data_IF_967343683934
#
_entry.id   IF_967343683934
#
_cell.length_a   1.000
_cell.length_b   1.000
_cell.length_c   1.000
_cell.angle_alpha   90.00
_cell.angle_beta   90.00
_cell.angle_gamma   90.00
#
_symmetry.space_group_name_H-M   'P 1'
#
loop_
_entity.id
_entity.type
_entity.pdbx_description
1 polymer ?
#
# COMPACT_ATOMS: atom_id res chain seq x y z
N UNK A 1 -9.10 -10.02 -10.31
CA UNK A 1 -8.52 -11.09 -9.21
C UNK A 1 -8.84 -11.02 -8.43
N UNK A 2 -8.21 -11.45 -7.43
CA UNK A 2 -9.08 -12.18 -6.12
C UNK A 2 -9.20 -11.06 -5.45
N UNK A 3 -8.41 -9.80 -5.41
CA UNK A 3 -8.15 -8.19 -4.59
C UNK A 3 -9.00 -7.68 -5.28
N UNK A 4 -10.08 -7.95 -6.52
CA UNK A 4 -10.86 -7.01 -6.54
C UNK A 4 -12.36 -7.12 -6.71
N UNK A 5 -12.09 -8.61 -6.26
CA UNK A 5 -13.72 -8.75 -5.41
C UNK A 5 -13.85 -7.87 -4.14
N UNK A 6 -15.42 -7.95 -4.47
CA UNK A 6 -15.62 -6.70 -3.18
C UNK A 6 -15.28 -5.65 -3.07
N UNK A 7 -14.22 -5.14 -3.67
CA UNK A 7 -13.43 -3.97 -3.58
C UNK A 7 -12.33 -4.29 -2.21
N UNK A 8 -12.08 -5.66 -2.08
CA UNK A 8 -11.09 -5.84 -1.41
C UNK A 8 -10.25 -4.76 -0.64
N UNK A 9 -8.93 -4.82 -2.09
CA UNK A 9 -7.99 -4.36 -2.32
C UNK A 9 -8.25 -2.85 -1.59
N UNK A 10 -9.05 -2.23 -1.94
CA UNK A 10 -9.40 -0.50 -1.25
C UNK A 10 -10.08 -0.71 0.49
N UNK A 11 -10.79 -2.23 0.33
CA UNK A 11 -11.08 -2.45 1.85
C UNK A 11 -9.60 -2.47 2.59
N UNK A 12 -8.65 -3.03 1.90
CA UNK A 12 -7.85 -3.43 3.28
C UNK A 12 -6.63 -2.23 2.73
N UNK A 13 -6.56 -1.20 2.21
CA UNK A 13 -5.83 -0.08 2.00
C UNK A 13 -6.12 0.74 0.82
N UNK A 14 -6.95 1.69 1.65
CA UNK A 14 -7.94 2.99 0.85
C UNK A 14 -6.62 4.35 1.30
N UNK A 15 -5.92 4.17 0.00
CA UNK A 15 -4.95 5.41 -0.04
C UNK A 15 -4.78 5.39 -1.41
N UNK A 16 -4.38 6.96 -2.20
CA UNK A 16 -3.99 8.03 -1.09
C UNK A 16 -5.67 9.25 -0.67
N UNK A 17 -6.44 8.88 0.35
CA UNK A 17 -7.14 10.05 0.79
C UNK A 17 -7.28 10.75 0.44
N UNK A 18 -7.67 11.82 -0.69
CA UNK A 18 -7.40 13.12 -0.87
C UNK A 18 -8.58 13.59 -0.29
N UNK A 19 -9.93 13.25 -0.04
CA UNK A 19 -10.57 13.39 0.50
C UNK A 19 -10.94 14.29 1.97
N UNK A 20 -9.85 13.10 2.40
CA UNK A 20 -9.87 13.37 4.39
C UNK A 20 -11.63 12.44 4.43
N UNK A 21 -11.49 11.04 3.69
CA UNK A 21 -12.74 10.54 4.15
C UNK A 21 -12.32 8.97 5.47
N UNK A 22 -11.12 9.09 5.31
CA UNK A 22 -10.84 8.27 6.56
C UNK A 22 -11.47 8.50 7.74
N UNK A 23 -10.81 9.97 8.22
CA UNK A 23 -10.75 10.32 9.78
C UNK A 23 -12.22 11.20 9.89
N UNK A 24 -13.39 11.46 8.59
CA UNK A 24 -14.22 11.68 9.13
C UNK A 24 -14.58 10.38 9.28
N UNK A 25 -15.07 9.50 8.51
CA UNK A 25 -15.78 8.20 8.57
C UNK A 25 -15.58 7.62 10.13
N UNK A 26 -14.50 7.37 10.84
CA UNK A 26 -14.26 7.18 12.11
C UNK A 26 -14.17 7.92 13.34
N UNK A 27 -14.37 9.24 12.55
CA UNK A 27 -15.06 10.26 13.90
C UNK A 27 -16.65 10.16 14.29
N UNK A 28 -17.33 9.79 13.02
CA UNK A 28 -18.75 9.70 13.09
C UNK A 28 -18.83 8.25 13.59
N UNK A 29 -18.17 6.93 13.13
CA UNK A 29 -18.36 6.04 14.09
C UNK A 29 -18.26 6.34 15.61
N UNK A 30 -16.86 6.85 16.01
CA UNK A 30 -16.55 7.21 17.51
C UNK A 30 -17.81 8.10 18.06
N UNK A 31 -18.06 9.22 17.54
CA UNK A 31 -19.01 10.29 17.80
C UNK A 31 -20.63 9.44 18.45
N UNK A 32 -21.05 8.73 17.27
CA UNK A 32 -22.30 7.74 17.51
C UNK A 32 -22.38 6.97 18.45
N UNK A 33 -20.93 6.31 19.05
CA UNK A 33 -20.70 4.72 19.34
C UNK A 33 -21.38 3.91 18.51
N UNK A 34 -21.27 3.68 17.07
CA UNK A 34 -22.36 3.01 16.00
C UNK A 34 -22.05 1.74 16.60
N UNK A 35 -22.82 1.00 16.65
CA UNK A 35 -22.95 -0.46 17.15
C UNK A 35 -22.44 -1.38 15.84
N UNK A 36 -22.20 -0.91 14.61
CA UNK A 36 -21.84 -1.73 13.65
C UNK A 36 -20.37 -1.69 14.14
N UNK A 37 -19.98 -1.18 14.89
CA UNK A 37 -18.27 -1.47 15.02
C UNK A 37 -18.19 -2.73 16.44
N UNK A 38 -19.32 -3.29 16.58
CA UNK A 38 -19.14 -4.54 17.95
C UNK A 38 -18.95 -5.69 17.13
N UNK A 39 -19.59 -5.96 15.78
CA UNK A 39 -19.56 -6.76 15.26
C UNK A 39 -18.30 -6.78 13.90
N UNK A 40 -17.36 -7.47 13.28
CA UNK A 40 -16.79 -7.54 12.38
C UNK A 40 -17.37 -7.89 11.18
N UNK A 41 -18.35 -8.70 10.85
CA UNK A 41 -19.12 -9.00 9.94
C UNK A 41 -19.78 -8.23 9.27
N UNK A 42 -20.71 -7.55 9.89
CA UNK A 42 -21.55 -6.45 10.14
C UNK A 42 -20.15 -5.09 9.67
N UNK A 43 -19.33 -5.13 10.29
CA UNK A 43 -18.41 -3.88 9.60
C UNK A 43 -17.84 -3.80 8.30
N UNK A 44 -18.00 -4.80 7.87
CA UNK A 44 -17.67 -5.57 6.31
C UNK A 44 -18.38 -4.84 5.59
N UNK A 45 -19.37 -4.29 6.08
CA UNK A 45 -20.32 -3.17 5.45
C UNK A 45 -20.59 -1.57 5.31
N UNK A 46 -19.77 -1.52 6.35
CA UNK A 46 -19.26 0.09 6.43
C UNK A 46 -18.34 0.57 5.12
N UNK A 47 -18.28 2.01 5.25
CA UNK A 47 -17.60 2.94 4.16
C UNK A 47 -16.25 1.89 4.39
N UNK A 48 -15.48 1.66 2.57
CA UNK A 48 -14.38 1.54 2.89
C UNK A 48 -13.06 1.91 3.52
N UNK A 49 -13.25 3.35 3.31
CA UNK A 49 -12.94 4.55 3.90
C UNK A 49 -12.50 4.29 5.65
N UNK A 50 -13.17 3.72 6.35
CA UNK A 50 -13.25 3.11 7.68
C UNK A 50 -12.79 1.74 7.98
N UNK A 51 -11.97 1.33 7.04
CA UNK A 51 -11.86 -0.12 6.91
C UNK A 51 -10.08 -0.04 6.76
N UNK A 52 -9.36 -1.53 7.04
CA UNK A 52 -7.97 -1.58 6.56
C UNK A 52 -6.99 -0.86 7.14
N UNK A 53 -6.22 -0.91 6.81
CA UNK A 53 -4.65 -0.98 7.54
C UNK A 53 -4.40 0.70 7.64
N UNK A 54 -4.97 2.07 6.65
CA UNK A 54 -5.39 3.19 7.02
C UNK A 54 -5.79 3.68 7.94
N UNK A 55 -7.29 2.92 8.06
CA UNK A 55 -8.24 3.54 9.31
C UNK A 55 -7.60 2.59 10.54
N UNK A 56 -6.74 1.46 10.33
CA UNK A 56 -6.31 1.37 11.27
C UNK A 56 -4.90 2.19 12.64
N UNK A 57 -4.15 2.80 11.17
CA UNK A 57 -3.08 3.78 11.21
C UNK A 57 -3.60 5.04 12.02
N UNK A 58 -5.08 5.88 11.71
CA UNK A 58 -5.79 6.44 12.25
C UNK A 58 -5.77 6.28 13.64
N UNK A 59 -6.57 5.59 14.18
CA UNK A 59 -6.96 4.62 14.92
C UNK A 59 -6.08 4.52 16.55
N UNK A 60 -4.61 4.45 16.18
CA UNK A 60 -3.57 4.02 16.79
C UNK A 60 -2.45 5.26 16.85
N UNK A 61 -1.86 6.11 15.83
CA UNK A 61 -1.14 7.40 15.39
C UNK A 61 -1.60 8.52 15.67
N UNK A 62 -2.95 8.75 15.07
CA UNK A 62 -3.51 10.03 14.63
C UNK A 62 -3.83 10.98 16.06
N UNK A 63 -3.13 11.89 16.27
CA UNK A 63 -3.32 12.78 17.63
C UNK A 63 -4.61 12.99 18.04
N UNK A 64 -5.62 13.55 17.00
CA UNK A 64 -7.21 13.72 17.40
C UNK A 64 -7.73 12.46 17.87
N UNK A 65 -7.36 11.02 16.76
CA UNK A 65 -8.28 10.12 16.69
C UNK A 65 -7.95 9.05 17.82
N UNK A 66 -6.95 8.50 17.71
CA UNK A 66 -5.84 7.97 19.28
C UNK A 66 -6.67 8.06 20.55
N UNK A 67 -6.90 8.96 21.02
CA UNK A 67 -7.73 8.93 22.41
C UNK A 67 -8.81 9.38 22.18
N UNK A 68 -10.11 9.67 20.73
CA UNK A 68 -10.98 10.16 20.64
C UNK A 68 -12.09 9.19 21.29
N UNK A 69 -13.32 9.90 22.14
CA UNK A 69 -14.41 9.55 22.21
C UNK A 69 -14.37 8.32 23.62
N UNK A 70 -15.26 7.51 24.13
CA UNK A 70 -15.29 6.83 24.71
C UNK A 70 -14.27 5.72 24.69
N UNK A 71 -13.37 5.47 25.67
CA UNK A 71 -12.54 3.97 25.47
C UNK A 71 -12.23 3.18 25.24
N UNK A 72 -13.43 2.28 25.94
CA UNK A 72 -14.30 0.90 25.59
C UNK A 72 -14.49 0.80 23.92
N UNK A 73 -15.22 1.48 23.68
CA UNK A 73 -15.97 1.70 22.23
C UNK A 73 -14.70 2.20 21.71
N UNK A 74 -13.68 2.87 21.52
CA UNK A 74 -12.46 3.06 20.64
C UNK A 74 -11.76 1.58 20.56
N UNK A 75 -11.22 0.96 21.89
CA UNK A 75 -10.42 -0.34 22.06
C UNK A 75 -11.71 -1.33 20.92
N UNK A 76 -12.58 -1.33 21.10
CA UNK A 76 -13.81 -2.81 20.61
C UNK A 76 -13.49 -2.12 18.87
N UNK A 77 -13.56 -0.95 18.70
CA UNK A 77 -13.19 -0.59 16.93
C UNK A 77 -12.11 -0.88 16.56
N UNK A 78 -11.32 -0.75 17.06
CA UNK A 78 -9.79 -1.26 17.01
C UNK A 78 -9.55 -2.43 16.38
N UNK A 79 -9.99 -3.54 17.54
CA UNK A 79 -10.09 -4.79 17.18
C UNK A 79 -11.27 -5.41 16.52
N UNK A 80 -12.29 -4.62 16.36
CA UNK A 80 -13.43 -4.58 15.09
C UNK A 80 -12.60 -5.01 13.54
N UNK A 81 -11.99 -3.41 13.38
CA UNK A 81 -11.00 -3.32 12.46
C UNK A 81 -9.56 -3.80 11.80
N UNK A 82 -9.17 -4.53 13.36
CA UNK A 82 -8.49 -5.39 13.04
C UNK A 82 -8.74 -7.26 12.39
N UNK A 83 -9.90 -7.67 12.78
CA UNK A 83 -10.94 -8.57 12.59
C UNK A 83 -11.47 -8.71 10.94
N UNK A 84 -11.71 -7.54 10.89
CA UNK A 84 -11.91 -7.41 9.59
C UNK A 84 -10.92 -7.40 8.31
N UNK A 85 -9.64 -6.86 8.63
CA UNK A 85 -8.70 -6.91 8.10
C UNK A 85 -7.93 -8.95 7.97
N UNK A 86 -7.94 -9.09 8.80
CA UNK A 86 -7.77 -10.77 9.28
C UNK A 86 -8.61 -11.53 8.08
N UNK A 87 -9.87 -11.12 8.09
CA UNK A 87 -11.01 -12.11 7.30
C UNK A 87 -10.85 -11.53 5.59
N UNK A 88 -10.93 -10.33 5.39
CA UNK A 88 -10.10 -10.04 4.24
C UNK A 88 -8.94 -10.65 3.69
N UNK A 89 -7.85 -10.30 4.41
CA UNK A 89 -6.85 -10.94 3.52
C UNK A 89 -7.07 -12.96 3.48
N UNK A 90 -7.91 -12.98 4.18
CA UNK A 90 -7.26 -14.68 4.63
C UNK A 90 -8.79 -15.12 3.35
N UNK A 91 -10.06 -14.12 2.91
CA UNK A 91 -10.34 -14.22 1.90
C UNK A 91 -9.70 -14.42 0.78
N UNK A 92 -9.05 -13.67 0.09
CA UNK A 92 -7.70 -13.08 -0.92
C UNK A 92 -6.98 -14.50 -0.81
N UNK A 93 -6.41 -14.87 0.31
CA UNK A 93 -5.47 -16.06 0.46
C UNK A 93 -6.02 -17.29 -0.06
N UNK A 94 -7.23 -17.19 0.30
CA UNK A 94 -8.18 -18.68 0.07
C UNK A 94 -8.39 -18.61 -1.62
N UNK A 95 -9.09 -17.34 -1.94
CA UNK A 95 -9.44 -17.58 -3.40
C UNK A 95 -7.93 -17.36 -4.45
N UNK A 96 -7.28 -17.33 -4.05
CA UNK A 96 -5.51 -17.24 -4.24
C UNK A 96 -5.32 -18.56 -4.23
N UNK A 97 -5.10 -19.36 -3.70
CA UNK A 97 -4.92 -21.16 -3.79
C UNK A 97 -6.16 -22.10 -4.11
N UNK A 98 -6.90 -21.77 -3.80
CA UNK A 98 -8.03 -22.58 -3.99
C UNK A 98 -8.25 -22.32 -5.72
N UNK A 99 -8.42 -20.93 -6.46
CA UNK A 99 -8.96 -20.71 -7.81
C UNK A 99 -7.58 -19.95 -8.71
N UNK A 100 -7.07 -18.86 -8.00
CA UNK A 100 -6.33 -18.11 -9.01
C UNK A 100 -4.97 -18.46 -9.71
N UNK A 101 -4.69 -18.92 -8.56
CA UNK A 101 -2.93 -19.58 -9.08
C UNK A 101 -2.91 -20.44 -9.75
N UNK A 102 -3.86 -21.57 -10.13
CA UNK A 102 -4.36 -22.37 -11.02
C UNK A 102 -4.25 -22.18 -12.39
N UNK A 103 -5.46 -20.77 -12.30
CA UNK A 103 -5.93 -19.95 -13.77
C UNK A 103 -4.82 -19.85 -13.86
N UNK A 104 -3.60 -19.23 -13.71
CA UNK A 104 -2.51 -18.62 -14.00
C UNK A 104 -0.95 -19.89 -14.60
N UNK A 105 -1.23 -21.01 -13.94
CA UNK A 105 -0.13 -21.77 -13.66
C UNK A 105 -0.39 -22.33 -14.87
N UNK A 106 -1.82 -23.08 -15.02
CA UNK A 106 -2.73 -23.61 -16.47
C UNK A 106 -3.44 -22.83 -17.67
N UNK A 107 -2.66 -21.53 -17.73
CA UNK A 107 -3.46 -20.66 -18.71
C UNK A 107 -4.05 -21.16 -20.03
N UNK A 108 -3.13 -22.43 -20.36
CA UNK A 108 -4.10 -22.67 -21.79
C UNK A 108 -5.24 -23.60 -22.05
N UNK A 109 -5.80 -23.52 -20.01
CA UNK A 109 -6.98 -24.49 -20.26
C UNK A 109 -8.05 -23.49 -19.35
N UNK A 110 -7.55 -22.35 -19.32
CA UNK A 110 -7.45 -21.34 -18.30
C UNK A 110 -8.84 -20.25 -18.86
N UNK A 111 -10.19 -20.20 -18.54
CA UNK A 111 -11.11 -19.38 -19.32
C UNK A 111 -10.22 -17.47 -19.17
N UNK A 112 -9.68 -17.89 -18.21
CA UNK A 112 -9.40 -15.88 -17.56
C UNK A 112 -8.30 -15.53 -18.78
N UNK A 113 -7.19 -17.14 -18.79
CA UNK A 113 -5.86 -16.26 -19.70
C UNK A 113 -5.82 -17.33 -20.68
N UNK A 114 -5.30 -16.93 -21.80
CA UNK A 114 -4.94 -17.75 -23.59
C UNK A 114 -3.99 -18.17 -23.49
N UNK A 115 -3.16 -17.92 -22.85
CA UNK A 115 -1.07 -18.14 -22.56
C UNK A 115 -0.71 -17.88 -21.52
N UNK A 116 0.53 -18.75 -21.49
CA UNK A 116 1.47 -18.04 -20.57
C UNK A 116 2.11 -16.87 -20.40
N UNK A 117 2.19 -16.30 -22.27
CA UNK A 117 2.66 -15.33 -22.85
C UNK A 117 1.95 -14.02 -22.00
N UNK A 118 0.60 -14.10 -21.91
CA UNK A 118 -0.65 -13.35 -21.50
C UNK A 118 -0.37 -13.23 -19.72
N UNK A 119 -0.05 -14.41 -19.21
CA UNK A 119 0.09 -14.44 -17.84
C UNK A 119 1.44 -13.44 -17.58
N UNK A 120 2.30 -13.47 -18.34
CA UNK A 120 3.87 -12.92 -18.01
C UNK A 120 3.80 -11.47 -18.50
N UNK A 121 2.79 -11.08 -19.44
CA UNK A 121 2.11 -9.97 -19.49
C UNK A 121 1.61 -9.07 -18.29
N UNK A 122 0.48 -9.77 -17.98
CA UNK A 122 0.17 -9.11 -16.61
C UNK A 122 0.80 -9.15 -15.55
N UNK A 123 2.24 -10.29 -15.49
CA UNK A 123 2.97 -10.02 -13.88
C UNK A 123 3.81 -9.07 -14.32
N UNK A 124 4.10 -8.45 -16.24
CA UNK A 124 5.18 -7.26 -16.13
C UNK A 124 4.20 -5.91 -15.75
N UNK A 125 3.19 -6.20 -16.11
CA UNK A 125 2.45 -4.85 -16.42
C UNK A 125 2.28 -4.71 -14.69
N UNK A 126 1.70 -5.47 -13.48
CA UNK A 126 1.98 -5.64 -11.88
C UNK A 126 3.47 -4.19 -11.90
N UNK A 127 4.08 -5.16 -12.48
CA UNK A 127 5.89 -4.48 -12.06
C UNK A 127 5.57 -3.39 -12.07
N UNK A 128 5.62 -3.09 -13.61
CA UNK A 128 5.58 -1.48 -14.01
C UNK A 128 4.37 -0.70 -12.91
N UNK A 129 3.11 -1.16 -13.24
CA UNK A 129 2.17 -0.19 -12.03
C UNK A 129 2.70 -0.30 -10.55
N UNK A 130 3.82 -1.63 -9.90
CA UNK A 130 3.77 -0.91 -8.81
C UNK A 130 4.88 -0.44 -8.70
N UNK A 131 6.04 0.36 -9.38
CA UNK A 131 6.79 1.10 -9.70
C UNK A 131 6.82 2.71 -9.64
N UNK A 132 5.68 2.43 -10.79
CA UNK A 132 5.00 3.89 -11.09
C UNK A 132 4.65 4.30 -9.90
N UNK A 133 3.57 3.89 -9.48
CA UNK A 133 2.17 3.83 -7.83
C UNK A 133 3.81 3.82 -6.75
N UNK A 134 5.20 3.72 -6.88
CA UNK A 134 5.84 3.89 -6.26
C UNK A 134 6.50 5.38 -6.63
N UNK A 135 6.75 5.84 -7.59
CA UNK A 135 7.58 6.93 -7.56
C UNK A 135 6.93 8.25 -8.06
N UNK A 136 5.60 7.80 -8.38
CA UNK A 136 4.78 9.31 -8.63
C UNK A 136 3.76 9.39 -7.46
N UNK A 137 3.45 8.11 -6.52
CA UNK A 137 2.28 8.69 -5.54
C UNK A 137 3.13 8.08 -4.12
N UNK A 138 3.63 7.11 -4.03
CA UNK A 138 4.47 7.02 -2.70
C UNK A 138 5.27 8.78 -2.39
N UNK A 139 6.36 8.28 -3.56
CA UNK A 139 7.40 9.46 -3.46
C UNK A 139 6.83 10.81 -4.35
N UNK A 140 6.06 11.07 -4.71
CA UNK A 140 5.95 12.33 -5.78
C UNK A 140 4.19 13.32 -4.78
N UNK A 141 3.75 12.17 -4.11
CA UNK A 141 2.94 13.12 -3.40
C UNK A 141 3.06 14.19 -2.32
N UNK A 142 4.50 13.23 -1.37
CA UNK A 142 5.00 14.09 -0.43
C UNK A 142 6.15 15.53 -0.99
N UNK A 143 6.66 14.84 -1.96
CA UNK A 143 7.16 15.78 -2.33
C UNK A 143 6.40 17.20 -3.21
N UNK A 144 5.66 17.07 -3.55
CA UNK A 144 4.28 17.72 -3.86
C UNK A 144 4.71 18.51 -5.51
N UNK A 145 5.15 19.85 -5.05
CA UNK A 145 5.72 20.90 -5.96
C UNK A 145 6.40 21.46 -5.03
N UNK A 146 7.94 22.10 -6.32
CA UNK A 146 9.24 22.88 -5.35
C UNK A 146 8.78 23.57 -4.24
N UNK A 147 7.48 24.69 -4.46
CA UNK A 147 7.16 25.59 -4.22
C UNK A 147 6.33 25.58 -2.98
N UNK A 148 5.73 23.98 -3.01
CA UNK A 148 4.84 23.67 -1.97
C UNK A 148 4.76 21.80 -1.77
N UNK A 149 6.03 21.39 -0.76
CA UNK A 149 6.24 20.31 -0.45
C UNK A 149 4.61 19.76 0.43
N UNK A 150 4.86 18.68 0.14
CA UNK A 150 3.30 18.03 1.17
C UNK A 150 3.66 17.18 1.96
N UNK A 151 4.38 16.83 3.05
CA UNK A 151 4.94 15.92 3.66
C UNK A 151 4.05 15.16 4.67
N UNK A 152 2.65 15.65 5.04
CA UNK A 152 1.39 15.56 5.50
C UNK A 152 0.40 14.41 4.40
N UNK A 153 1.07 14.52 3.27
CA UNK A 153 0.31 13.44 1.85
C UNK A 153 1.26 12.07 1.82
N UNK A 154 2.59 11.77 2.74
CA UNK A 154 3.09 10.90 2.56
C UNK A 154 2.03 9.42 3.27
N UNK A 155 2.45 8.52 2.87
CA UNK A 155 1.68 7.05 2.87
C UNK A 155 2.41 6.75 4.76
N UNK A 156 1.30 6.49 5.17
CA UNK A 156 1.31 6.08 6.71
C UNK A 156 2.28 6.64 7.56
N UNK A 157 2.18 8.12 7.63
CA UNK A 157 2.89 9.06 7.96
C UNK A 157 3.13 8.83 9.80
N UNK A 158 2.04 9.11 9.62
CA UNK A 158 1.15 9.09 11.42
C UNK A 158 2.00 7.65 12.17
N UNK A 159 2.27 6.54 11.53
CA UNK A 159 3.40 5.24 11.98
C UNK A 159 4.76 5.47 11.85
N UNK A 160 5.00 6.69 11.30
CA UNK A 160 6.32 6.71 10.88
C UNK A 160 6.80 5.61 9.69
N UNK A 161 6.08 4.94 9.12
CA UNK A 161 6.28 4.10 8.12
C UNK A 161 6.25 4.58 6.27
N UNK A 162 6.46 5.52 5.97
CA UNK A 162 6.03 6.03 4.79
C UNK A 162 7.61 5.76 3.63
N UNK A 163 8.46 5.78 4.69
CA UNK A 163 10.60 4.93 3.46
C UNK A 163 9.75 3.53 4.19
N UNK A 164 9.38 2.89 5.12
CA UNK A 164 9.31 1.48 4.95
C UNK A 164 8.33 0.82 3.83
N UNK A 165 7.61 1.81 3.56
CA UNK A 165 6.77 1.33 2.72
C UNK A 165 7.18 1.31 1.24
N UNK A 166 8.16 2.51 1.16
CA UNK A 166 8.76 2.15 -0.09
C UNK A 166 10.09 1.22 -0.37
N UNK A 167 10.77 1.15 0.88
CA UNK A 167 11.46 -0.19 0.90
C UNK A 167 10.94 -1.24 0.88
N UNK A 168 10.13 -2.09 1.06
CA UNK A 168 9.36 -3.18 0.83
C UNK A 168 8.84 -3.31 -0.22
N UNK A 169 8.00 -1.94 -1.28
CA UNK A 169 7.76 -1.86 -2.62
C UNK A 169 8.89 -2.44 -3.38
N UNK A 170 10.29 -1.74 -3.33
CA UNK A 170 10.93 -1.75 -4.07
C UNK A 170 12.18 -3.44 -3.44
N UNK A 171 11.47 -3.82 -2.65
CA UNK A 171 12.18 -5.50 -2.61
C UNK A 171 11.53 -6.28 -3.05
N UNK A 172 10.00 -6.36 -3.22
CA UNK A 172 8.82 -7.20 -3.89
C UNK A 172 9.32 -6.91 -5.43
N UNK A 173 9.12 -5.67 -5.89
CA UNK A 173 9.16 -5.65 -6.89
C UNK A 173 10.98 -5.95 -7.64
N UNK A 174 11.30 -5.91 -7.09
CA UNK A 174 13.28 -6.07 -7.07
C UNK A 174 12.31 -7.73 -7.69
N UNK A 175 12.31 -8.90 -6.70
CA UNK A 175 11.95 -10.21 -6.35
C UNK A 175 11.13 -10.82 -7.83
N UNK A 176 10.29 -10.00 -8.39
CA UNK A 176 9.58 -10.23 -9.28
C UNK A 176 10.08 -9.59 -10.83
N UNK A 177 10.94 -8.57 -10.64
CA UNK A 177 11.77 -8.40 -11.61
C UNK A 177 12.57 -9.46 -11.97
N UNK A 178 13.63 -9.86 -11.15
CA UNK A 178 14.88 -11.19 -11.28
C UNK A 178 13.45 -12.10 -11.63
N UNK A 179 12.88 -12.59 -11.48
CA UNK A 179 11.81 -13.54 -11.79
C UNK A 179 11.38 -13.77 -13.25
N UNK A 180 10.94 -12.42 -13.71
CA UNK A 180 10.59 -12.36 -14.94
C UNK A 180 11.72 -12.39 -15.81
N UNK A 181 12.73 -11.71 -15.86
CA UNK A 181 14.05 -12.10 -16.34
C UNK A 181 14.19 -13.64 -17.09
N UNK A 182 13.90 -14.63 -16.25
CA UNK A 182 13.90 -15.78 -16.30
C UNK A 182 15.59 -16.24 -16.49
N UNK A 183 15.79 -16.95 -17.82
CA UNK A 183 17.17 -17.23 -17.80
C UNK A 183 17.95 -15.97 -18.60
N UNK A 184 17.32 -14.94 -18.51
CA UNK A 184 18.41 -14.08 -18.85
C UNK A 184 19.43 -13.23 -17.68
N UNK A 185 19.78 -13.93 -17.24
CA UNK A 185 20.71 -13.27 -16.23
C UNK A 185 21.30 -12.36 -16.46
N UNK A 186 21.74 -11.39 -17.66
CA UNK A 186 22.20 -10.42 -17.76
C UNK A 186 21.17 -8.98 -17.46
N UNK A 187 19.89 -9.40 -17.74
CA UNK A 187 19.03 -8.79 -17.67
C UNK A 187 18.94 -8.74 -16.00
N UNK A 188 18.18 -9.64 -15.32
CA UNK A 188 17.92 -10.05 -14.06
C UNK A 188 19.39 -9.24 -13.17
N UNK A 189 20.85 -9.03 -12.98
CA UNK A 189 21.63 -8.30 -12.88
C UNK A 189 21.71 -7.02 -12.96
N UNK A 190 21.02 -6.44 -14.11
CA UNK A 190 21.13 -5.07 -14.54
C UNK A 190 19.77 -4.53 -13.59
N UNK A 191 18.61 -5.38 -13.92
CA UNK A 191 17.29 -4.86 -12.85
C UNK A 191 17.85 -4.83 -11.55
N UNK A 192 18.64 -5.96 -11.38
CA UNK A 192 18.65 -5.61 -9.57
C UNK A 192 19.78 -4.65 -9.04
N UNK A 193 20.75 -4.27 -9.92
CA UNK A 193 21.67 -3.30 -9.78
C UNK A 193 20.75 -2.18 -9.36
N UNK A 194 19.77 -1.49 -10.37
CA UNK A 194 19.09 -0.27 -10.60
C UNK A 194 18.13 -0.01 -8.92
N UNK A 195 17.52 -1.34 -8.46
CA UNK A 195 16.58 -1.42 -7.68
C UNK A 195 17.66 -1.42 -6.12
N UNK A 196 18.98 -2.53 -6.63
CA UNK A 196 19.90 -1.72 -5.19
C UNK A 196 20.48 -0.22 -4.66
N UNK A 197 20.49 0.12 -5.94
CA UNK A 197 20.91 1.66 -5.80
C UNK A 197 19.61 2.55 -5.43
N UNK A 198 18.54 2.46 -6.02
CA UNK A 198 17.20 3.11 -4.58
C UNK A 198 17.15 2.66 -3.43
N UNK A 199 17.09 1.48 -3.22
CA UNK A 199 17.37 0.80 -2.03
C UNK A 199 18.83 1.60 -0.74
N UNK A 200 19.43 1.28 -1.70
CA UNK A 200 20.74 2.10 -0.88
C UNK A 200 20.82 3.37 -0.68
N UNK A 201 19.90 4.50 -1.29
CA UNK A 201 19.37 6.02 -1.55
C UNK A 201 19.11 5.83 -0.45
N UNK A 202 17.45 4.91 -0.04
CA UNK A 202 16.61 4.89 0.99
C UNK A 202 17.11 4.95 2.59
N UNK A 203 18.48 3.67 2.66
CA UNK A 203 19.37 3.55 3.67
C UNK A 203 20.05 4.79 4.42
N UNK A 204 20.32 5.70 3.01
CA UNK A 204 20.76 6.85 3.55
C UNK A 204 20.04 8.16 4.21
N UNK A 205 18.63 8.21 3.87
CA UNK A 205 17.84 8.68 3.63
C UNK A 205 17.49 9.49 5.15
N UNK A 206 17.22 7.89 5.69
CA UNK A 206 16.86 8.39 7.25
C UNK A 206 15.45 9.02 7.57
N UNK A 207 14.38 9.12 7.01
CA UNK A 207 13.45 9.96 6.75
C UNK A 207 12.05 9.33 6.98
N UNK A 208 11.60 8.64 8.13
CA UNK A 208 10.75 7.14 8.39
C UNK A 208 9.05 7.92 7.95
N UNK A 209 9.23 9.50 7.86
CA UNK A 209 7.47 10.07 7.30
C UNK A 209 7.65 10.64 6.53
N UNK A 210 8.84 11.15 5.47
CA UNK A 210 9.10 12.05 4.64
C UNK A 210 9.09 13.67 5.11
N UNK A 211 8.97 13.70 6.56
CA UNK A 211 9.05 15.26 6.76
C UNK A 211 10.14 16.37 6.51
N UNK A 212 10.82 15.37 6.11
CA UNK A 212 12.30 16.59 5.55
C UNK A 212 11.86 16.85 4.69
N UNK A 213 11.08 16.75 3.55
CA UNK A 213 10.84 17.94 2.07
C UNK A 213 10.58 19.12 2.21
N UNK A 214 10.08 19.07 3.65
CA UNK A 214 10.27 21.20 3.77
C UNK A 214 11.61 21.89 3.58
N UNK A 215 12.80 20.81 3.69
CA UNK A 215 14.19 21.18 3.68
C UNK A 215 14.43 20.90 2.55
N UNK A 216 15.94 22.11 1.48
CA UNK A 216 15.75 22.16 0.53
C UNK A 216 16.81 20.72 0.50
N UNK A 217 17.81 20.57 1.26
CA UNK A 217 18.61 19.23 0.99
C UNK A 217 18.03 17.44 1.39
N UNK A 218 17.09 17.38 2.67
CA UNK A 218 16.19 16.03 2.46
C UNK A 218 15.57 16.31 1.14
N UNK A 219 14.73 17.38 0.65
CA UNK A 219 13.64 16.90 -0.86
C UNK A 219 15.03 16.37 -2.02
N UNK A 220 15.74 17.36 -1.58
CA UNK A 220 16.66 16.94 -3.14
C UNK A 220 16.90 15.29 -3.12
N UNK A 221 17.40 14.92 -1.92
CA UNK A 221 17.60 13.24 -1.81
C UNK A 221 16.59 12.45 -1.99
N UNK A 222 15.48 12.59 -1.62
CA UNK A 222 13.97 11.83 -2.03
C UNK A 222 13.52 12.28 -3.42
N UNK A 223 14.00 13.55 -4.12
CA UNK A 223 14.13 13.79 -5.78
C UNK A 223 14.87 12.46 -6.34
N UNK A 224 15.87 12.56 -6.17
CA UNK A 224 16.77 11.96 -6.33
C UNK A 224 16.74 10.33 -5.94
N UNK A 225 16.35 9.66 -4.88
CA UNK A 225 15.28 8.79 -5.34
C UNK A 225 14.60 8.44 -6.07
N UNK A 226 13.29 9.37 -5.53
CA UNK A 226 12.12 8.84 -7.11
C UNK A 226 12.60 8.83 -8.67
N UNK A 227 13.90 9.59 -9.34
CA UNK A 227 14.24 9.54 -10.33
C UNK A 227 14.83 7.87 -10.47
N UNK A 228 15.65 7.69 -9.16
CA UNK A 228 16.09 6.46 -9.59
C UNK A 228 15.09 5.23 -9.38
N UNK A 229 13.52 5.69 -8.73
CA UNK A 229 13.00 4.51 -8.94
C UNK A 229 11.87 4.48 -10.23
N UNK A 230 12.31 5.88 -10.74
CA UNK A 230 11.70 6.05 -12.14
C UNK A 230 12.46 5.58 -13.37
N UNK A 231 14.16 5.17 -13.57
CA UNK A 231 14.91 4.43 -13.83
C UNK A 231 14.83 3.02 -14.28
N UNK A 232 14.41 2.39 -13.20
CA UNK A 232 13.95 0.86 -13.40
C UNK A 232 13.00 0.77 -14.25
#
# INVERSE_FOLDING_TARGET
>A
GPTEVDDRAFALAFWPDSRGATPKSLSALIQTQDPIALDAQEYSQVTIAARGFYALEFLLYDDDLNTAGDAAYHCTLVKTVTADIAATSAAILQDWQTDYAERMLDADTSDTYRSKDEVRQELFKSLTAGLQFTAETRLGRPLGTYDRPRATRAEARRAGRSERHVILSLQSTKDMAIHLAGSDTALAQRAAHEFDTALAQLDELDDPDFSGVDTPASRLKLEVIQQSVEAI
#
